data_IF_911058563857
#
_entry.id   IF_911058563857
#
_cell.length_a   1.000
_cell.length_b   1.000
_cell.length_c   1.000
_cell.angle_alpha   90.00
_cell.angle_beta   90.00
_cell.angle_gamma   90.00
#
_symmetry.space_group_name_H-M   'P 1'
#
loop_
_entity.id
_entity.type
_entity.pdbx_description
1 polymer ?
#
# COMPACT_ATOMS: atom_id res chain seq x y z
N UNK A 1 -15.79 -22.83 12.48
CA UNK A 1 -15.94 -21.74 13.42
C UNK A 1 -16.81 -20.74 13.70
N UNK A 2 -17.60 -19.98 14.75
CA UNK A 2 -18.31 -19.04 14.11
C UNK A 2 -17.83 -17.56 13.78
N UNK A 3 -18.22 -16.87 12.92
CA UNK A 3 -18.11 -16.11 12.04
C UNK A 3 -17.25 -14.77 12.85
N UNK A 4 -17.63 -14.52 14.26
CA UNK A 4 -16.87 -13.71 15.00
C UNK A 4 -16.25 -14.02 15.84
N UNK A 5 -15.75 -15.05 15.89
CA UNK A 5 -14.38 -16.11 16.79
C UNK A 5 -13.13 -16.03 15.72
N UNK A 6 -13.79 -16.20 14.84
CA UNK A 6 -12.58 -16.27 13.77
C UNK A 6 -12.33 -15.06 13.00
N UNK A 7 -13.17 -13.75 13.04
CA UNK A 7 -12.89 -12.46 12.99
C UNK A 7 -11.71 -11.79 14.06
N UNK A 8 -12.47 -12.20 15.39
CA UNK A 8 -11.79 -11.88 16.35
C UNK A 8 -9.98 -12.61 16.75
N UNK A 9 -10.07 -13.72 16.09
CA UNK A 9 -8.53 -13.96 16.12
C UNK A 9 -7.71 -13.29 15.56
N UNK A 10 -8.37 -12.93 13.98
CA UNK A 10 -7.59 -12.75 12.97
C UNK A 10 -6.96 -11.03 13.55
N UNK A 11 -8.03 -10.68 13.83
CA UNK A 11 -7.64 -9.04 14.02
C UNK A 11 -6.82 -9.13 15.67
N UNK A 12 -7.19 -10.38 16.56
CA UNK A 12 -6.29 -10.47 17.27
C UNK A 12 -4.56 -9.85 17.22
N UNK A 13 -4.42 -11.30 15.99
CA UNK A 13 -3.04 -11.32 15.11
C UNK A 13 -2.60 -9.81 14.88
N UNK A 14 -3.34 -9.22 13.92
CA UNK A 14 -3.01 -7.84 13.78
C UNK A 14 -2.76 -7.05 14.67
N UNK A 15 -3.08 -6.88 16.11
CA UNK A 15 -2.97 -6.04 16.72
C UNK A 15 -1.91 -6.39 17.56
N UNK A 16 -1.63 -7.73 17.76
CA UNK A 16 -0.79 -8.14 18.25
C UNK A 16 0.91 -7.70 17.06
N UNK A 17 0.56 -7.65 15.77
CA UNK A 17 1.58 -7.35 15.36
C UNK A 17 1.99 -5.68 15.25
N UNK A 18 0.36 -5.00 15.62
CA UNK A 18 1.06 -3.38 16.00
C UNK A 18 1.24 -3.41 17.39
N UNK A 19 0.91 -3.81 18.67
CA UNK A 19 1.93 -3.62 19.90
C UNK A 19 3.18 -4.25 19.39
N UNK A 20 3.45 -5.21 18.85
CA UNK A 20 5.15 -5.60 18.78
C UNK A 20 5.87 -4.29 17.71
N UNK A 21 5.18 -3.89 16.66
CA UNK A 21 5.60 -3.23 15.99
C UNK A 21 6.11 -1.60 16.90
N UNK A 22 4.99 -1.45 17.91
CA UNK A 22 5.19 -0.14 18.62
C UNK A 22 6.01 -0.10 19.41
N UNK A 23 6.33 -1.49 20.26
CA UNK A 23 7.31 -1.51 21.47
C UNK A 23 8.52 -1.73 20.71
N UNK A 24 9.02 -2.65 19.28
CA UNK A 24 9.77 -2.18 18.57
C UNK A 24 10.59 -0.75 17.95
N UNK A 25 9.50 0.32 18.38
CA UNK A 25 9.69 1.40 17.22
C UNK A 25 10.04 0.99 15.72
N UNK A 26 9.16 0.46 15.13
CA UNK A 26 9.08 0.10 14.37
C UNK A 26 9.99 -0.76 13.88
N UNK A 27 10.82 -1.68 14.19
CA UNK A 27 12.11 -1.88 13.81
C UNK A 27 11.24 -3.25 13.16
N UNK A 28 10.17 -3.85 13.69
CA UNK A 28 9.50 -5.50 13.47
C UNK A 28 8.22 -4.40 12.62
N UNK A 29 8.01 -4.43 11.04
CA UNK A 29 6.76 -4.90 10.80
C UNK A 29 5.73 -5.18 11.11
N UNK A 30 4.26 -4.88 11.72
CA UNK A 30 3.19 -5.16 12.47
C UNK A 30 3.01 -6.34 11.49
N UNK A 31 2.96 -6.13 10.25
CA UNK A 31 2.25 -6.69 8.95
C UNK A 31 3.06 -8.45 8.82
N UNK A 32 4.41 -8.15 9.54
CA UNK A 32 5.31 -9.28 9.32
C UNK A 32 4.79 -10.59 10.59
N UNK A 33 4.52 -9.61 11.54
CA UNK A 33 4.36 -10.42 12.77
C UNK A 33 2.79 -10.89 12.71
N UNK A 34 1.90 -10.32 12.31
CA UNK A 34 0.34 -10.48 12.20
C UNK A 34 0.11 -11.84 11.08
N UNK A 35 0.83 -11.47 9.90
CA UNK A 35 0.76 -12.75 9.01
C UNK A 35 1.62 -14.09 9.20
N UNK A 36 2.73 -14.08 9.93
CA UNK A 36 3.39 -14.89 10.21
C UNK A 36 2.46 -15.78 11.43
N UNK A 37 2.49 -14.57 12.62
CA UNK A 37 1.59 -15.35 13.71
C UNK A 37 0.54 -16.14 13.20
N UNK A 38 -0.53 -15.36 12.20
CA UNK A 38 -1.64 -16.36 12.26
C UNK A 38 -0.96 -17.58 11.05
N UNK A 39 0.02 -17.82 10.37
CA UNK A 39 0.18 -18.65 9.38
C UNK A 39 1.30 -19.60 10.62
N UNK A 40 1.90 -19.53 11.38
CA UNK A 40 2.49 -20.49 11.96
C UNK A 40 1.30 -21.22 13.41
N UNK A 41 0.13 -20.25 13.89
CA UNK A 41 -0.96 -20.74 14.14
C UNK A 41 -1.61 -21.91 13.51
N UNK A 42 -1.92 -21.77 12.21
CA UNK A 42 -2.62 -22.96 11.33
C UNK A 42 -1.75 -24.38 11.31
N UNK A 43 -0.45 -23.83 10.94
CA UNK A 43 0.61 -25.09 10.68
C UNK A 43 1.11 -25.81 12.03
N UNK A 44 0.38 -25.29 12.90
CA UNK A 44 0.77 -25.98 14.22
C UNK A 44 -0.88 -26.77 15.16
N UNK A 45 -2.32 -26.50 13.70
CA UNK A 45 -3.30 -26.74 14.14
C UNK A 45 -4.14 -26.00 15.25
N UNK A 46 -3.95 -24.88 15.87
CA UNK A 46 -4.29 -23.84 16.98
C UNK A 46 -5.23 -23.62 16.16
N UNK A 47 -5.38 -23.04 14.88
CA UNK A 47 -6.26 -22.11 14.31
C UNK A 47 -6.70 -23.42 13.16
N UNK A 48 -7.66 -23.35 12.52
CA UNK A 48 -8.05 -23.64 11.28
C UNK A 48 -7.77 -23.64 9.97
N UNK A 49 -7.32 -24.00 8.77
CA UNK A 49 -7.15 -23.25 7.65
C UNK A 49 -7.89 -22.54 7.06
N UNK A 50 -9.26 -23.14 7.27
CA UNK A 50 -10.68 -22.05 6.99
C UNK A 50 -11.19 -20.71 7.65
N UNK A 51 -10.15 -19.95 8.80
CA UNK A 51 -10.14 -18.95 9.86
C UNK A 51 -10.66 -18.02 8.62
N UNK A 52 -10.14 -17.87 7.39
CA UNK A 52 -9.98 -16.83 6.73
C UNK A 52 -11.91 -16.60 6.28
N UNK A 53 -12.12 -17.54 5.41
CA UNK A 53 -13.23 -17.66 5.12
C UNK A 53 -14.10 -17.55 6.52
N UNK A 54 -14.09 -18.70 7.11
CA UNK A 54 -15.07 -18.39 8.61
C UNK A 54 -15.37 -17.12 8.97
N UNK A 55 -14.28 -16.22 8.85
CA UNK A 55 -14.51 -14.55 9.44
C UNK A 55 -15.27 -13.89 8.61
N UNK A 56 -15.61 -14.30 7.51
CA UNK A 56 -16.69 -13.50 6.35
C UNK A 56 -15.75 -12.05 5.88
N UNK A 57 -14.35 -11.65 6.06
CA UNK A 57 -13.59 -10.43 6.14
C UNK A 57 -13.65 -10.45 4.50
N UNK A 58 -13.31 -11.90 3.62
CA UNK A 58 -13.45 -11.59 2.38
C UNK A 58 -14.53 -11.16 1.24
N UNK A 59 -15.72 -11.12 2.31
CA UNK A 59 -17.01 -10.99 1.91
C UNK A 59 -17.13 -9.56 2.24
N UNK A 60 -16.88 -8.73 3.00
CA UNK A 60 -16.69 -7.29 3.56
C UNK A 60 -15.58 -6.78 2.10
N UNK A 61 -14.26 -7.48 1.81
CA UNK A 61 -13.34 -6.55 1.15
C UNK A 61 -13.91 -6.75 -0.27
N UNK A 62 -14.91 -7.93 -0.52
CA UNK A 62 -15.94 -7.79 -1.49
C UNK A 62 -16.44 -6.37 -2.24
N UNK A 63 -17.26 -5.81 -0.77
CA UNK A 63 -17.73 -4.59 -1.01
C UNK A 63 -17.03 -3.36 -1.21
N UNK A 64 -15.86 -3.60 -0.18
CA UNK A 64 -15.53 -2.20 0.24
C UNK A 64 -14.06 -2.16 -0.25
N UNK A 65 -13.75 -2.93 -1.90
CA UNK A 65 -12.36 -2.60 -1.98
C UNK A 65 -12.41 -1.46 -3.22
N UNK A 66 -13.67 -1.70 -3.88
CA UNK A 66 -13.70 -0.23 -4.86
C UNK A 66 -14.12 1.07 -4.23
N UNK A 67 -14.79 1.19 -3.11
CA UNK A 67 -14.90 2.35 -2.01
C UNK A 67 -13.58 2.61 -1.37
N UNK A 68 -12.59 1.31 -0.71
CA UNK A 68 -11.84 2.04 -0.43
C UNK A 68 -10.54 2.44 -1.42
N UNK A 69 -10.78 2.46 -2.37
CA UNK A 69 -9.51 2.78 -3.79
C UNK A 69 -10.00 4.36 -4.08
N UNK A 70 -11.58 4.63 -3.91
CA UNK A 70 -12.09 5.92 -4.21
C UNK A 70 -11.61 6.60 -2.59
N UNK A 71 -11.94 6.41 -1.66
CA UNK A 71 -11.30 6.71 -0.59
C UNK A 71 -9.42 6.95 -0.35
N UNK A 72 -8.88 6.34 -0.86
CA UNK A 72 -7.60 6.36 -1.45
C UNK A 72 -7.07 7.60 -2.65
N UNK A 73 -8.14 7.76 -3.29
CA UNK A 73 -8.21 9.32 -3.89
C UNK A 73 -8.34 10.41 -2.87
N UNK A 74 -9.07 10.17 -2.29
CA UNK A 74 -9.70 11.42 -1.35
C UNK A 74 -8.75 11.96 -0.32
N UNK A 75 -7.76 11.13 -0.16
CA UNK A 75 -6.66 11.25 1.04
C UNK A 75 -5.68 12.27 0.44
N UNK A 76 -5.25 12.71 -0.50
CA UNK A 76 -4.30 12.95 -1.10
C UNK A 76 -4.97 14.51 -2.04
N UNK A 77 -5.11 15.78 -1.60
CA UNK A 77 -5.49 17.09 -2.27
C UNK A 77 -4.91 17.16 -3.14
N UNK A 78 -5.55 17.65 -4.18
CA UNK A 78 -4.70 18.02 -5.60
C UNK A 78 -3.39 18.75 -5.81
N UNK A 79 -4.02 19.70 -4.74
CA UNK A 79 -2.86 21.15 -4.84
C UNK A 79 -1.65 20.36 -3.87
N UNK A 80 -1.27 19.89 -2.92
CA UNK A 80 -0.51 18.92 -2.63
C UNK A 80 0.36 17.87 -3.40
N UNK A 81 -0.44 17.14 -4.00
CA UNK A 81 0.41 16.74 -5.42
C UNK A 81 0.53 17.48 -6.26
N UNK A 82 0.21 18.31 -6.92
CA UNK A 82 0.77 18.97 -7.85
C UNK A 82 1.77 19.79 -7.40
N UNK A 83 1.88 20.32 -6.22
CA UNK A 83 3.22 21.07 -5.18
C UNK A 83 4.31 20.28 -5.22
N UNK A 84 3.95 18.67 -4.92
CA UNK A 84 5.13 17.73 -4.98
C UNK A 84 5.10 17.01 -6.27
N UNK A 85 5.18 17.34 -6.81
CA UNK A 85 5.02 16.77 -8.36
C UNK A 85 6.56 16.01 -8.47
N UNK A 86 7.20 16.61 -8.27
CA UNK A 86 9.17 15.86 -8.28
C UNK A 86 8.95 15.15 -7.30
N UNK A 87 8.47 15.08 -6.26
CA UNK A 87 8.34 13.44 -5.55
C UNK A 87 7.70 12.44 -6.19
N UNK A 88 6.43 12.76 -6.74
CA UNK A 88 5.70 11.75 -7.35
C UNK A 88 6.29 11.11 -8.66
N UNK A 89 7.25 12.40 -9.43
CA UNK A 89 7.55 11.45 -10.68
C UNK A 89 8.65 10.70 -10.11
N UNK A 90 10.28 11.34 -9.33
CA UNK A 90 10.74 9.97 -8.88
C UNK A 90 10.50 8.69 -8.03
N UNK A 91 9.25 8.71 -7.47
CA UNK A 91 8.92 7.48 -6.90
C UNK A 91 8.24 6.80 -8.39
N UNK A 92 7.38 7.52 -9.10
CA UNK A 92 7.03 7.13 -10.25
C UNK A 92 8.23 5.81 -10.93
N UNK A 93 9.13 6.71 -11.28
CA UNK A 93 10.37 6.31 -12.19
C UNK A 93 11.21 5.52 -11.18
N UNK A 94 11.18 5.21 -10.21
CA UNK A 94 11.28 4.42 -9.28
C UNK A 94 11.07 2.92 -9.29
N UNK A 95 9.73 3.30 -9.58
CA UNK A 95 8.55 2.08 -9.50
C UNK A 95 9.20 1.25 -11.44
N UNK A 96 9.09 2.12 -11.98
CA UNK A 96 9.67 1.27 -13.51
C UNK A 96 10.34 0.91 -13.53
N UNK A 97 11.26 1.21 -12.87
CA UNK A 97 12.82 1.09 -12.95
C UNK A 97 13.11 -0.26 -12.08
N UNK A 98 12.48 -0.66 -11.01
CA UNK A 98 12.18 -1.77 -10.64
C UNK A 98 11.43 -3.02 -11.09
N UNK A 99 10.19 -2.61 -11.49
CA UNK A 99 9.36 -3.78 -12.30
C UNK A 99 10.25 -4.54 -13.70
N UNK A 100 10.90 -2.77 -14.64
CA UNK A 100 12.01 -3.29 -15.85
C UNK A 100 13.06 -4.42 -15.25
N UNK A 101 14.15 -4.02 -14.09
CA UNK A 101 14.59 -4.94 -13.16
C UNK A 101 14.25 -5.97 -13.10
N UNK A 102 13.27 -6.36 -12.09
CA UNK A 102 12.31 -7.18 -11.62
C UNK A 102 12.31 -8.23 -12.91
N UNK A 103 11.73 -7.69 -14.23
CA UNK A 103 11.62 -8.50 -15.33
C UNK A 103 13.16 -8.86 -16.07
N UNK A 104 13.78 -7.95 -15.98
CA UNK A 104 15.49 -8.71 -16.58
C UNK A 104 16.21 -9.65 -16.41
N UNK A 105 15.78 -9.51 -14.46
CA UNK A 105 16.66 -10.52 -13.70
C UNK A 105 15.99 -11.96 -13.31
N UNK A 106 14.59 -11.50 -12.75
CA UNK A 106 13.74 -12.60 -12.14
C UNK A 106 13.55 -13.68 -13.47
N UNK A 107 12.57 -12.63 -14.37
CA UNK A 107 11.77 -13.13 -15.46
C UNK A 107 12.99 -14.38 -16.30
N UNK A 108 13.96 -14.49 -16.56
CA UNK A 108 14.51 -15.58 -17.39
C UNK A 108 15.41 -16.82 -15.82
N UNK A 109 15.06 -16.49 -14.75
CA UNK A 109 15.83 -17.03 -14.04
C UNK A 109 14.13 -18.19 -13.14
N UNK A 110 13.29 -17.32 -13.04
CA UNK A 110 12.34 -18.18 -12.26
C UNK A 110 10.56 -18.06 -13.18
N UNK A 111 10.87 -16.99 -14.34
CA UNK A 111 9.83 -16.92 -15.33
C UNK A 111 8.96 -15.55 -15.07
N UNK A 112 8.14 -15.27 -15.78
CA UNK A 112 7.39 -14.29 -16.10
C UNK A 112 5.83 -14.45 -15.13
N UNK A 113 5.49 -14.79 -14.50
CA UNK A 113 4.78 -15.29 -13.00
C UNK A 113 4.83 -14.83 -11.98
N UNK A 114 6.67 -15.00 -11.71
CA UNK A 114 7.30 -14.40 -11.08
C UNK A 114 7.45 -13.32 -10.63
N UNK A 115 7.68 -12.67 -11.96
CA UNK A 115 7.94 -11.33 -11.89
C UNK A 115 6.68 -10.63 -11.49
N UNK A 116 5.17 -11.16 -12.43
CA UNK A 116 3.72 -10.40 -11.69
C UNK A 116 3.67 -10.85 -10.61
N UNK A 117 3.78 -11.68 -9.90
CA UNK A 117 3.69 -12.09 -8.07
C UNK A 117 4.51 -10.94 -7.48
N UNK A 118 5.59 -11.11 -7.56
CA UNK A 118 6.60 -9.93 -6.79
C UNK A 118 6.67 -8.47 -7.38
N UNK A 119 6.52 -7.90 -8.81
CA UNK A 119 6.35 -6.45 -8.74
C UNK A 119 4.72 -5.48 -8.07
N UNK A 120 3.93 -6.37 -7.98
CA UNK A 120 2.88 -5.36 -7.59
C UNK A 120 2.64 -5.39 -6.22
N UNK A 121 2.75 -6.39 -5.54
CA UNK A 121 3.27 -5.88 -3.73
C UNK A 121 4.35 -4.64 -3.89
N UNK A 122 5.73 -4.87 -4.06
CA UNK A 122 6.95 -3.77 -4.30
C UNK A 122 6.29 -2.70 -4.05
N UNK A 123 5.20 -2.33 -5.50
CA UNK A 123 4.95 -1.18 -5.99
C UNK A 123 3.64 -0.49 -5.60
N UNK A 124 2.80 -1.19 -4.67
CA UNK A 124 1.72 -0.28 -4.54
C UNK A 124 1.52 -1.07 -2.66
N UNK A 125 2.15 -2.04 -2.28
CA UNK A 125 1.28 -2.40 -0.99
C UNK A 125 0.38 -3.37 -0.22
N UNK A 126 -0.49 -2.98 0.49
CA UNK A 126 -1.15 -4.42 1.01
C UNK A 126 -2.28 -4.24 -0.07
N UNK A 127 -3.10 -3.53 -0.84
CA UNK A 127 -4.11 -2.93 -2.38
C UNK A 127 -3.50 -3.79 -3.01
N UNK A 128 -2.54 -3.27 -3.48
CA UNK A 128 -1.88 -3.67 -5.14
C UNK A 128 -1.93 -5.28 -4.83
N UNK A 129 -1.39 -6.13 -3.25
CA UNK A 129 -1.23 -7.15 -3.19
C UNK A 129 -2.23 -7.96 -3.42
N UNK A 130 -3.45 -7.51 -2.54
CA UNK A 130 -4.59 -8.38 -2.89
C UNK A 130 -5.23 -8.37 -4.47
N UNK A 131 -4.89 -7.13 -5.07
CA UNK A 131 -5.59 -6.90 -6.48
C UNK A 131 -4.15 -7.98 -7.47
N UNK A 132 -3.24 -8.37 -6.72
CA UNK A 132 -2.11 -9.09 -7.94
C UNK A 132 -2.51 -10.61 -7.55
N UNK A 133 -2.98 -10.76 -6.24
CA UNK A 133 -2.89 -12.39 -6.03
C UNK A 133 -4.74 -12.71 -6.48
N UNK A 134 -5.79 -11.92 -6.58
CA UNK A 134 -6.81 -12.19 -7.33
C UNK A 134 -6.65 -12.26 -8.87
N UNK A 135 -5.64 -11.57 -9.76
CA UNK A 135 -4.96 -11.67 -10.85
C UNK A 135 -4.69 -13.05 -10.92
N UNK A 136 -3.67 -13.19 -10.32
CA UNK A 136 -3.16 -14.36 -10.37
C UNK A 136 -3.84 -15.80 -10.02
N UNK A 137 -4.84 -15.72 -9.31
CA UNK A 137 -6.14 -16.73 -8.73
C UNK A 137 -6.83 -16.73 -10.47
N UNK A 138 -7.51 -15.37 -10.58
CA UNK A 138 -8.34 -15.89 -12.11
C UNK A 138 -7.32 -16.22 -13.43
N UNK A 139 -6.49 -15.40 -13.19
CA UNK A 139 -5.33 -16.46 -14.09
C UNK A 139 -5.23 -17.93 -14.25
N UNK A 140 -5.46 -19.07 -13.32
CA UNK A 140 -5.22 -20.16 -12.67
C UNK A 140 -3.79 -20.62 -12.87
N UNK A 141 -3.09 -19.47 -11.94
CA UNK A 141 -1.67 -19.69 -11.75
C UNK A 141 -1.37 -20.96 -10.51
N UNK A 142 -0.48 -21.55 -10.61
CA UNK A 142 0.07 -22.05 -9.60
C UNK A 142 -0.02 -21.66 -8.26
N UNK A 143 -0.93 -22.62 -7.19
CA UNK A 143 -0.70 -22.55 -5.77
C UNK A 143 0.55 -21.86 -4.90
N UNK A 144 1.48 -22.35 -5.33
CA UNK A 144 3.17 -21.40 -4.91
C UNK A 144 3.45 -20.34 -4.94
N UNK A 145 3.26 -20.33 -6.56
CA UNK A 145 3.12 -18.15 -6.91
C UNK A 145 2.36 -17.87 -6.64
N UNK A 146 1.06 -18.76 -6.07
CA UNK A 146 0.35 -17.63 -5.55
C UNK A 146 0.10 -17.48 -4.27
N UNK A 147 1.30 -17.53 -3.21
CA UNK A 147 1.73 -17.13 -2.46
C UNK A 147 2.89 -15.90 -1.98
N UNK A 148 3.57 -15.86 -3.43
CA UNK A 148 4.08 -15.12 -3.77
C UNK A 148 4.67 -13.31 -3.06
N UNK A 149 3.05 -13.30 -3.75
CA UNK A 149 2.57 -11.40 -3.05
C UNK A 149 2.28 -11.57 -1.30
N UNK A 150 1.91 -12.61 -0.94
CA UNK A 150 1.81 -12.10 0.68
C UNK A 150 3.23 -12.08 1.20
N UNK A 151 3.89 -13.07 1.03
CA UNK A 151 5.46 -13.28 1.26
C UNK A 151 6.11 -11.77 0.94
N UNK A 152 6.14 -11.34 -0.69
CA UNK A 152 6.77 -9.92 -0.64
C UNK A 152 6.11 -8.42 0.10
N UNK A 153 5.08 -8.98 0.43
CA UNK A 153 4.59 -7.79 1.39
C UNK A 153 5.32 -7.91 2.54
N UNK A 154 4.73 -8.53 3.38
CA UNK A 154 5.20 -9.37 4.50
C UNK A 154 6.53 -8.90 4.50
N UNK A 155 8.19 -8.90 3.89
CA UNK A 155 8.91 -9.13 3.90
C UNK A 155 9.65 -7.71 3.27
N UNK A 156 8.88 -7.27 2.40
CA UNK A 156 9.80 -5.98 2.24
C UNK A 156 9.96 -5.07 2.76
N UNK A 157 9.41 -4.64 4.38
CA UNK A 157 9.87 -4.07 4.86
C UNK A 157 11.06 -4.11 5.21
N UNK A 158 11.74 -5.03 5.91
CA UNK A 158 13.02 -6.08 6.02
C UNK A 158 14.41 -4.94 5.38
N UNK A 159 14.41 -5.30 4.21
CA UNK A 159 15.62 -4.38 3.38
C UNK A 159 15.65 -3.01 3.13
N UNK A 160 14.03 -2.30 3.02
CA UNK A 160 13.28 -0.92 2.11
C UNK A 160 13.60 -0.58 3.67
N UNK A 161 13.41 -0.26 4.72
CA UNK A 161 13.65 0.26 6.02
C UNK A 161 14.70 0.59 6.39
N UNK A 162 15.58 -0.31 6.89
CA UNK A 162 17.32 -0.23 6.96
C UNK A 162 17.81 0.71 5.78
N UNK A 163 17.44 0.76 4.30
CA UNK A 163 18.41 1.63 3.22
C UNK A 163 18.19 2.71 3.68
N UNK A 164 16.54 2.96 3.41
CA UNK A 164 15.67 4.43 3.68
C UNK A 164 16.46 4.85 4.85
N UNK A 165 16.27 4.60 6.29
CA UNK A 165 16.96 5.07 7.12
C UNK A 165 18.32 5.43 7.12
N UNK A 166 19.70 4.48 6.51
CA UNK A 166 20.50 5.16 5.99
C UNK A 166 20.85 6.54 5.37
N UNK A 167 20.04 6.13 3.92
CA UNK A 167 20.20 7.54 3.56
C UNK A 167 19.59 8.31 3.54
N UNK A 168 18.52 8.45 4.52
CA UNK A 168 17.61 9.71 5.35
C UNK A 168 19.02 10.07 5.88
N UNK A 169 19.43 9.79 6.86
CA UNK A 169 20.69 9.87 7.73
C UNK A 169 22.32 10.88 7.38
N UNK A 170 22.24 9.38 6.18
CA UNK A 170 23.56 10.65 5.04
C UNK A 170 23.00 11.90 4.16
N UNK A 171 21.71 12.04 4.18
CA UNK A 171 20.63 13.12 3.91
C UNK A 171 20.75 14.42 5.02
N UNK A 172 20.29 13.99 6.01
CA UNK A 172 20.75 14.77 7.30
C UNK A 172 21.97 15.46 7.66
N UNK A 173 23.10 14.54 7.56
CA UNK A 173 24.04 15.08 7.98
C UNK A 173 24.68 15.80 6.87
N UNK A 174 24.48 15.72 5.81
CA UNK A 174 24.95 16.51 5.15
C UNK A 174 24.27 18.08 4.41
N UNK A 175 22.86 18.03 5.08
CA UNK A 175 22.13 19.17 5.25
C UNK A 175 22.70 19.85 6.54
N UNK A 176 23.07 19.07 7.68
CA UNK A 176 23.28 19.92 9.09
C UNK A 176 25.08 20.69 8.68
N UNK A 177 25.90 19.28 7.69
CA UNK A 177 27.32 20.16 7.39
C UNK A 177 26.92 20.96 6.33
N UNK A 178 26.40 21.83 5.27
CA UNK A 178 26.39 22.37 4.32
C UNK A 178 25.18 23.89 4.96
N UNK A 179 24.82 24.24 6.02
CA UNK A 179 24.19 25.11 6.69
C UNK A 179 23.12 25.47 5.83
N UNK A 180 22.55 24.58 4.88
CA UNK A 180 21.22 24.48 4.14
C UNK A 180 19.94 23.97 5.35
N UNK A 181 20.07 23.87 6.04
CA UNK A 181 18.52 23.52 7.12
C UNK A 181 17.99 24.88 7.64
N UNK A 182 18.20 26.18 7.37
CA UNK A 182 17.84 26.97 7.36
C UNK A 182 16.65 28.00 6.51
N UNK A 183 17.65 27.62 5.46
CA UNK A 183 16.83 28.21 4.28
C UNK A 183 15.69 26.96 4.42
N UNK A 184 15.85 25.70 4.12
CA UNK A 184 14.67 24.71 4.30
C UNK A 184 13.55 24.96 5.15
N UNK A 185 13.99 25.08 6.53
CA UNK A 185 12.97 25.75 7.04
C UNK A 185 12.41 27.14 6.91
N UNK A 186 12.95 27.82 6.31
CA UNK A 186 12.05 29.10 5.93
C UNK A 186 11.14 29.05 4.63
N UNK A 187 11.37 28.03 3.85
CA UNK A 187 10.96 27.90 2.32
C UNK A 187 9.74 26.70 3.31
N UNK A 188 9.47 26.20 4.21
CA UNK A 188 8.23 25.12 4.76
C UNK A 188 7.42 26.33 5.19
N UNK A 189 7.63 27.28 6.25
CA UNK A 189 6.78 27.97 6.94
C UNK A 189 6.04 28.72 5.30
N UNK A 190 6.97 29.42 4.11
CA UNK A 190 6.05 29.97 3.13
C UNK A 190 5.19 28.95 3.00
N UNK A 191 5.14 27.44 1.78
CA UNK A 191 4.48 27.30 1.54
C UNK A 191 3.15 26.57 2.60
N UNK A 192 3.21 26.74 3.91
CA UNK A 192 2.76 26.60 4.94
C UNK A 192 1.37 27.82 4.93
N UNK A 193 2.12 28.90 4.76
CA UNK A 193 1.32 30.29 4.48
C UNK A 193 0.39 30.27 3.00
N UNK A 194 1.00 29.33 2.14
CA UNK A 194 0.07 29.99 1.10
C UNK A 194 -0.95 28.98 0.78
N UNK A 195 -1.00 27.59 1.42
CA UNK A 195 -2.18 26.13 1.29
C UNK A 195 -3.48 26.67 1.91
N UNK A 196 -3.51 28.23 2.41
CA UNK A 196 -4.83 29.07 3.04
C UNK A 196 -5.92 28.63 2.36
N UNK A 197 -7.25 27.56 2.05
CA UNK A 197 -8.95 27.90 1.67
C UNK A 197 -8.58 27.56 0.04
N UNK A 198 -8.83 26.73 0.10
CA UNK A 198 -9.18 26.20 -1.79
C UNK A 198 -10.86 26.64 -1.68
N UNK A 199 -11.21 27.17 -2.51
CA UNK A 199 -12.17 27.69 -2.78
C UNK A 199 -13.22 26.22 -3.56
N UNK A 200 -13.97 25.70 -3.25
CA UNK A 200 -14.31 24.27 -3.82
C UNK A 200 -15.52 24.47 -4.24
N UNK A 201 -16.06 23.92 -5.37
CA UNK A 201 -16.88 24.06 -6.20
C UNK A 201 -18.04 23.54 -5.72
N UNK A 202 -17.95 23.05 -5.23
CA UNK A 202 -19.14 22.20 -4.13
C UNK A 202 -18.85 22.44 -2.85
N UNK A 203 -19.82 23.23 -2.17
CA UNK A 203 -19.92 23.70 -0.45
C UNK A 203 -20.61 22.41 -0.17
N UNK A 204 -20.48 21.17 0.38
CA UNK A 204 -21.44 20.32 1.16
C UNK A 204 -22.09 21.14 2.43
N UNK A 205 -23.30 20.95 3.24
CA UNK A 205 -23.46 21.73 4.11
C UNK A 205 -22.86 20.61 5.29
N UNK A 206 -22.28 21.46 6.13
CA UNK A 206 -21.57 21.06 7.44
C UNK A 206 -22.35 19.73 8.02
N UNK A 207 -23.63 20.03 8.08
CA UNK A 207 -24.72 18.33 8.63
C UNK A 207 -24.46 17.23 7.99
N UNK A 208 -23.97 17.36 6.54
CA UNK A 208 -23.86 16.17 5.69
C UNK A 208 -22.62 15.65 5.74
N UNK A 209 -21.56 16.79 5.70
CA UNK A 209 -19.85 16.12 6.09
C UNK A 209 -19.80 15.53 7.68
N UNK A 210 -20.41 15.68 8.81
CA UNK A 210 -20.78 15.06 9.82
C UNK A 210 -21.43 13.95 9.94
N UNK A 211 -22.50 13.73 8.96
CA UNK A 211 -23.04 12.58 9.15
C UNK A 211 -22.41 11.41 8.28
N UNK A 212 -21.99 10.60 8.79
CA UNK A 212 -21.53 9.11 8.97
C UNK A 212 -21.67 8.57 8.11
N UNK A 213 -22.92 7.97 7.66
CA UNK A 213 -23.74 7.54 7.08
C UNK A 213 -24.28 7.85 5.65
N UNK A 214 -24.33 9.17 5.68
CA UNK A 214 -23.88 9.99 4.15
C UNK A 214 -22.75 9.83 4.17
N UNK A 215 -21.16 10.18 4.40
CA UNK A 215 -20.29 9.77 4.11
C UNK A 215 -20.15 8.65 3.04
N UNK A 216 -20.70 7.46 4.09
CA UNK A 216 -20.22 6.17 3.61
C UNK A 216 -21.32 5.70 2.09
N UNK A 217 -22.52 6.31 2.27
CA UNK A 217 -23.41 6.35 1.15
C UNK A 217 -22.66 6.31 -0.03
N UNK A 218 -21.88 8.27 0.27
CA UNK A 218 -21.15 8.80 -1.24
C UNK A 218 -19.72 7.85 -1.77
N UNK A 219 -19.35 7.04 -0.63
CA UNK A 219 -17.93 6.55 -0.90
C UNK A 219 -18.95 5.07 -1.68
N UNK A 220 -19.83 4.39 -0.98
CA UNK A 220 -20.20 3.22 -1.49
C UNK A 220 -20.80 3.43 -3.19
N UNK A 221 -21.58 5.02 -3.64
CA UNK A 221 -21.73 5.19 -4.56
C UNK A 221 -20.19 5.73 -5.65
N UNK A 222 -19.53 6.42 -4.81
CA UNK A 222 -17.99 6.47 -5.95
C UNK A 222 -17.40 4.75 -6.53
N UNK A 223 -17.06 4.13 -5.23
CA UNK A 223 -17.01 2.72 -5.85
C UNK A 223 -17.58 1.85 -7.13
N UNK A 224 -19.43 2.31 -6.21
CA UNK A 224 -20.21 1.37 -7.65
C UNK A 224 -19.97 1.89 -8.59
N UNK A 225 -20.25 3.41 -9.18
CA UNK A 225 -19.72 4.18 -10.47
C UNK A 225 -18.78 3.51 -11.13
N UNK A 226 -17.29 3.28 -10.44
CA UNK A 226 -16.02 3.18 -10.47
C UNK A 226 -16.13 1.84 -11.01
N UNK A 227 -17.23 0.65 -10.54
CA UNK A 227 -17.22 -0.60 -11.30
C UNK A 227 -18.23 -0.84 -12.43
N UNK A 228 -19.10 0.06 -12.39
CA UNK A 228 -20.25 0.52 -13.30
C UNK A 228 -19.08 0.93 -14.77
N UNK A 229 -18.04 1.89 -14.83
CA UNK A 229 -17.51 2.30 -15.55
C UNK A 229 -16.33 1.84 -16.14
N UNK A 230 -16.02 1.04 -15.38
CA UNK A 230 -15.05 -0.35 -15.96
C UNK A 230 -15.45 -1.51 -16.82
N UNK A 231 -16.70 -1.75 -16.83
CA UNK A 231 -17.15 -2.60 -17.66
C UNK A 231 -17.23 -1.81 -19.55
N UNK A 232 -17.78 -0.73 -19.63
CA UNK A 232 -17.13 -0.31 -21.23
C UNK A 232 -16.06 0.40 -21.32
N UNK A 233 -14.98 0.91 -20.63
CA UNK A 233 -13.81 1.39 -20.61
C UNK A 233 -12.55 0.00 -20.98
N UNK A 234 -12.85 -0.68 -20.88
CA UNK A 234 -12.13 -1.79 -19.92
C UNK A 234 -11.23 -1.42 -18.99
N UNK A 235 -11.02 -0.50 -18.48
CA UNK A 235 -10.06 0.24 -17.29
C UNK A 235 -10.13 -0.45 -15.93
N UNK A 236 -9.33 -1.01 -15.48
CA UNK A 236 -9.62 -2.01 -13.84
C UNK A 236 -10.41 -0.60 -12.91
N UNK A 237 -11.40 -1.07 -12.66
CA UNK A 237 -12.22 -0.44 -11.43
C UNK A 237 -11.45 0.34 -11.06
N UNK A 238 -10.59 -0.26 -10.15
CA UNK A 238 -9.52 -0.03 -9.56
C UNK A 238 -8.96 1.39 -9.82
N UNK A 239 -8.68 1.81 -10.86
CA UNK A 239 -8.07 3.05 -11.34
C UNK A 239 -8.81 3.97 -11.89
N UNK A 240 -10.09 3.75 -11.67
CA UNK A 240 -11.57 4.85 -11.87
C UNK A 240 -11.40 5.06 -10.60
N UNK A 241 -11.61 4.16 -9.65
CA UNK A 241 -12.26 4.79 -8.29
C UNK A 241 -11.46 5.58 -7.70
N UNK A 242 -9.75 5.76 -8.16
CA UNK A 242 -8.53 6.05 -7.89
C UNK A 242 -8.66 7.18 -7.76
N UNK A 243 -9.75 7.47 -9.69
CA UNK A 243 -9.75 8.81 -10.48
C UNK A 243 -10.26 9.61 -9.77
N UNK A 244 -11.74 8.78 -9.55
CA UNK A 244 -13.05 9.28 -9.05
C UNK A 244 -12.83 10.07 -7.80
N UNK A 245 -12.51 9.42 -7.25
CA UNK A 245 -12.08 9.68 -6.03
C UNK A 245 -11.08 10.76 -5.72
N UNK A 246 -10.02 11.08 -6.00
CA UNK A 246 -9.23 12.76 -6.68
C UNK A 246 -10.19 13.49 -7.04
N UNK A 247 -10.87 13.17 -8.00
CA UNK A 247 -11.95 14.42 -8.67
C UNK A 247 -13.11 14.68 -7.89
N UNK A 248 -13.84 13.71 -6.88
CA UNK A 248 -14.93 13.92 -6.12
C UNK A 248 -14.16 14.72 -5.02
N UNK A 249 -13.36 14.62 -4.19
CA UNK A 249 -12.58 15.62 -3.46
C UNK A 249 -12.08 17.06 -3.90
N UNK A 250 -11.43 17.12 -4.61
CA UNK A 250 -11.11 18.28 -5.77
C UNK A 250 -12.19 19.24 -6.16
N UNK A 251 -13.36 18.84 -6.41
CA UNK A 251 -14.56 19.37 -6.79
C UNK A 251 -15.13 19.70 -5.24
N UNK A 252 -15.25 18.83 -4.36
CA UNK A 252 -15.72 19.31 -2.84
C UNK A 252 -16.76 18.60 -2.90
N UNK A 253 -17.28 17.32 -3.32
CA UNK A 253 -18.44 16.68 -3.70
C UNK A 253 -17.93 15.79 -1.87
N UNK A 254 -16.87 15.06 -2.18
CA UNK A 254 -16.90 14.61 -0.95
C UNK A 254 -15.15 14.67 0.43
N UNK A 255 -15.53 14.91 1.56
CA UNK A 255 -14.57 15.28 2.22
C UNK A 255 -13.00 14.72 1.96
N UNK A 256 -12.12 14.95 2.40
CA UNK A 256 -10.92 14.55 2.77
C UNK A 256 -10.74 13.51 3.60
N UNK A 257 -10.24 12.41 3.95
CA UNK A 257 -10.28 11.36 4.57
C UNK A 257 -11.72 10.67 5.03
N UNK A 258 -12.53 10.22 3.81
CA UNK A 258 -14.01 10.19 3.86
C UNK A 258 -14.31 8.87 4.85
N UNK A 259 -13.02 8.02 4.20
CA UNK A 259 -13.73 6.34 5.05
C UNK A 259 -13.73 6.62 6.92
N UNK A 260 -12.17 7.27 7.29
CA UNK A 260 -11.92 8.04 8.63
C UNK A 260 -13.38 8.31 9.18
N UNK A 261 -13.83 9.29 8.62
CA UNK A 261 -15.31 10.24 8.96
C UNK A 261 -16.45 9.25 9.09
N UNK A 262 -16.20 8.13 7.95
CA UNK A 262 -17.37 7.69 8.18
C UNK A 262 -17.64 6.37 8.70
N UNK A 263 -16.37 6.22 10.03
CA UNK A 263 -15.87 5.16 10.83
C UNK A 263 -15.99 3.66 10.18
N UNK A 264 -15.48 3.74 9.12
CA UNK A 264 -15.31 2.90 8.14
C UNK A 264 -14.06 2.06 7.83
N UNK A 265 -13.16 3.06 8.11
CA UNK A 265 -11.69 2.82 7.84
C UNK A 265 -10.82 1.27 8.28
N UNK A 266 -11.13 1.15 9.60
CA UNK A 266 -10.54 -0.08 9.99
C UNK A 266 -10.98 -1.07 9.62
N UNK A 267 -12.80 -1.62 9.46
CA UNK A 267 -12.76 -2.64 9.07
C UNK A 267 -12.81 -3.20 7.62
N UNK A 268 -12.48 -1.58 6.90
CA UNK A 268 -12.08 -1.76 5.65
C UNK A 268 -10.67 -2.54 5.38
N UNK A 269 -9.71 -1.64 5.95
CA UNK A 269 -8.35 -2.58 6.33
C UNK A 269 -7.96 -4.35 7.05
N UNK A 270 -8.89 -3.96 8.16
CA UNK A 270 -9.05 -5.52 8.07
C UNK A 270 -9.32 -6.41 7.49
N UNK A 271 -10.54 -6.18 6.63
CA UNK A 271 -10.85 -7.31 5.16
C UNK A 271 -9.45 -7.37 4.35
N UNK A 272 -9.28 -6.11 3.61
CA UNK A 272 -7.81 -6.50 3.16
C UNK A 272 -6.55 -7.13 3.69
N UNK A 273 -6.05 -6.66 4.96
CA UNK A 273 -4.97 -8.04 5.33
C UNK A 273 -5.76 -9.48 5.63
N UNK A 274 -6.23 -9.06 5.51
CA UNK A 274 -7.20 -11.10 5.60
C UNK A 274 -6.96 -11.66 4.02
N UNK A 275 -7.58 -10.74 3.00
CA UNK A 275 -7.74 -11.67 2.19
C UNK A 275 -6.04 -11.79 1.67
N UNK A 276 -4.88 -10.54 1.74
CA UNK A 276 -3.45 -10.74 1.66
C UNK A 276 -3.12 -12.19 2.30
N UNK A 277 -3.51 -12.22 3.59
CA UNK A 277 -3.25 -13.37 4.57
C UNK A 277 -3.55 -14.75 3.86
N UNK A 278 -5.08 -14.90 2.52
CA UNK A 278 -5.67 -16.05 2.63
C UNK A 278 -4.97 -16.88 1.83
N UNK A 279 -3.48 -16.22 0.72
CA UNK A 279 -2.96 -17.64 0.12
C UNK A 279 -1.56 -18.04 0.83
N UNK A 280 -1.36 -17.36 2.00
CA UNK A 280 -0.59 -17.78 2.80
C UNK A 280 -0.73 -18.54 3.81
N UNK A 281 -1.94 -18.77 4.43
CA UNK A 281 -2.67 -19.57 5.29
C UNK A 281 -3.12 -20.65 4.88
N UNK A 282 -3.48 -20.93 3.30
CA UNK A 282 -3.80 -21.67 2.76
C UNK A 282 -2.60 -22.39 2.37
N UNK A 283 -0.89 -22.33 2.01
CA UNK A 283 0.23 -22.52 1.80
C UNK A 283 1.00 -23.28 2.74
N UNK A 284 0.92 -24.87 1.67
CA UNK A 284 2.01 -25.86 3.13
C UNK A 284 3.34 -25.04 3.05
N UNK A 285 3.97 -25.30 4.29
CA UNK A 285 5.22 -24.80 4.74
C UNK A 285 6.08 -25.22 3.93
N UNK A 286 6.16 -26.32 3.13
CA UNK A 286 7.18 -26.78 1.67
C UNK A 286 6.93 -25.53 1.10
N UNK A 287 6.12 -24.80 0.61
CA UNK A 287 5.68 -23.55 -0.43
C UNK A 287 6.18 -22.49 -0.14
N UNK A 288 5.95 -22.01 1.29
CA UNK A 288 6.32 -20.92 1.83
C UNK A 288 8.03 -21.17 1.60
N UNK A 289 8.42 -22.08 2.02
CA UNK A 289 10.04 -22.51 1.82
C UNK A 289 10.73 -22.29 0.62
N UNK A 290 10.12 -23.17 -0.08
CA UNK A 290 10.83 -22.72 -1.43
C UNK A 290 10.48 -21.66 -2.08
N UNK A 291 9.53 -20.65 -1.62
CA UNK A 291 9.12 -19.36 -2.78
C UNK A 291 10.19 -18.38 -1.81
N UNK A 292 10.67 -18.44 -0.14
CA UNK A 292 11.77 -17.34 0.18
C UNK A 292 12.85 -17.00 -0.54
N UNK A 293 13.52 -18.10 -1.62
CA UNK A 293 14.62 -17.60 -2.37
C UNK A 293 14.30 -16.74 -3.65
N UNK A 294 13.30 -16.99 -4.42
CA UNK A 294 12.54 -16.04 -5.28
C UNK A 294 11.97 -14.57 -4.66
N UNK A 295 11.37 -14.55 -3.36
CA UNK A 295 10.80 -13.70 -2.63
C UNK A 295 12.23 -12.33 -2.65
N UNK A 296 13.58 -13.42 -2.09
CA UNK A 296 14.94 -12.81 -1.48
C UNK A 296 15.05 -12.03 -2.77
N UNK A 297 15.35 -12.41 -4.35
CA UNK A 297 15.89 -12.12 -5.02
C UNK A 297 15.07 -10.61 -5.16
N UNK A 298 13.65 -11.14 -5.28
CA UNK A 298 12.54 -9.98 -6.01
C UNK A 298 12.88 -8.97 -4.90
N UNK A 299 13.04 -8.95 -4.13
CA UNK A 299 13.58 -8.06 -2.86
C UNK A 299 14.61 -6.90 -2.99
N UNK A 300 15.28 -7.79 -3.21
CA UNK A 300 16.84 -7.50 -3.16
C UNK A 300 16.82 -6.39 -5.10
N UNK A 301 17.03 -7.33 -5.51
CA UNK A 301 16.56 -7.09 -7.34
C UNK A 301 15.56 -5.39 -7.68
N UNK A 302 14.50 -5.47 -6.53
CA UNK A 302 13.50 -4.86 -6.86
C UNK A 302 14.03 -3.16 -6.00
N UNK A 303 14.45 -3.59 -4.54
CA UNK A 303 15.16 -2.09 -3.86
C UNK A 303 16.21 -1.83 -4.71
N UNK A 304 17.18 -2.42 -5.37
CA UNK A 304 18.48 -1.81 -6.21
C UNK A 304 17.26 -1.14 -7.61
N UNK A 305 16.80 -1.70 -7.77
CA UNK A 305 15.98 -1.28 -9.01
C UNK A 305 15.50 0.47 -8.65
N UNK A 306 14.55 0.24 -7.35
CA UNK A 306 14.01 1.61 -7.08
C UNK A 306 14.80 2.41 -6.57
N UNK A 307 16.23 2.35 -6.30
CA UNK A 307 17.25 3.64 -6.01
C UNK A 307 17.77 4.00 -7.37
N UNK A 308 18.03 2.76 -8.03
CA UNK A 308 18.58 3.66 -9.39
C UNK A 308 17.39 4.15 -10.39
N UNK A 309 16.37 4.15 -10.21
CA UNK A 309 15.40 4.84 -10.62
C UNK A 309 15.10 5.99 -10.24
N UNK A 310 15.12 6.11 -8.94
CA UNK A 310 14.78 7.36 -8.03
C UNK A 310 16.40 8.31 -8.29
N UNK A 311 17.55 7.31 -8.50
CA UNK A 311 18.34 8.13 -9.06
C UNK A 311 18.69 8.69 -10.03
N UNK A 312 18.60 8.20 -11.23
CA UNK A 312 17.95 8.72 -12.30
C UNK A 312 17.14 9.84 -11.74
N UNK A 313 15.65 9.97 -12.17
CA UNK A 313 14.90 10.54 -11.55
C UNK A 313 15.38 11.87 -10.85
N UNK A 314 16.20 11.66 -10.00
CA UNK A 314 16.60 13.14 -9.08
C UNK A 314 18.00 13.46 -9.73
N UNK A 315 18.46 13.01 -10.52
CA UNK A 315 19.57 13.73 -11.39
C UNK A 315 18.87 14.85 -12.38
N UNK A 316 17.75 13.95 -13.10
CA UNK A 316 16.79 14.85 -14.14
C UNK A 316 16.47 15.88 -13.98
N UNK A 317 15.88 15.84 -12.19
CA UNK A 317 15.32 16.88 -11.55
C UNK A 317 15.93 17.53 -10.95
N UNK A 318 17.06 17.73 -10.80
CA UNK A 318 18.37 18.72 -10.36
C UNK A 318 17.98 18.73 -8.73
N UNK A 319 17.78 17.27 -7.90
CA UNK A 319 17.73 17.39 -6.76
C UNK A 319 18.75 16.47 -6.02
N UNK A 320 19.24 16.91 -4.45
CA UNK A 320 20.11 15.55 -4.00
C UNK A 320 19.81 14.16 -4.02
N UNK A 321 20.74 13.30 -4.56
CA UNK A 321 20.44 11.64 -5.11
C UNK A 321 19.79 11.17 -3.71
N UNK A 322 20.82 11.22 -2.98
CA UNK A 322 20.30 10.45 -1.53
C UNK A 322 19.12 10.75 -0.88
N UNK A 323 18.19 12.13 -1.06
CA UNK A 323 16.89 12.72 -0.54
C UNK A 323 15.77 11.89 -1.92
N UNK A 324 16.14 12.02 -3.09
CA UNK A 324 15.38 10.98 -4.25
C UNK A 324 14.83 9.35 -4.09
N UNK A 325 16.29 8.85 -3.99
CA UNK A 325 16.27 7.61 -3.24
C UNK A 325 15.57 7.27 -2.64
N UNK A 326 15.29 7.98 -1.30
CA UNK A 326 14.73 7.72 -0.25
C UNK A 326 13.43 7.69 -0.59
N UNK A 327 13.03 8.83 -0.76
CA UNK A 327 11.88 9.25 -1.44
C UNK A 327 11.34 8.09 -2.54
N UNK A 328 11.89 7.37 -3.55
CA UNK A 328 11.93 6.03 -3.98
C UNK A 328 11.52 4.79 -3.22
N UNK A 329 12.38 4.57 -2.44
CA UNK A 329 12.44 3.62 -1.39
C UNK A 329 10.76 3.98 -0.36
N UNK A 330 10.39 5.15 0.45
CA UNK A 330 9.15 5.10 0.57
C UNK A 330 8.15 3.83 0.18
N UNK A 331 8.43 4.34 -1.24
CA UNK A 331 7.53 3.93 -2.17
C UNK A 331 7.09 2.04 -2.01
N UNK A 332 8.23 1.78 -1.53
CA UNK A 332 8.17 0.07 -1.39
C UNK A 332 8.04 -0.51 -0.11
N UNK A 333 7.67 0.39 1.20
CA UNK A 333 7.03 -0.08 2.46
C UNK A 333 5.90 0.96 3.39
N UNK A 334 5.86 1.93 2.73
CA UNK A 334 4.44 2.89 2.94
C UNK A 334 3.58 2.00 2.51
N UNK A 335 3.06 1.25 3.68
CA UNK A 335 1.65 0.65 3.73
C UNK A 335 1.09 1.55 4.48
N UNK A 336 -0.58 1.77 3.66
CA UNK A 336 -1.62 2.67 4.34
C UNK A 336 -1.70 2.44 6.08
N UNK A 337 -1.09 1.88 6.78
CA UNK A 337 -1.64 1.49 8.05
C UNK A 337 -0.41 2.81 8.59
N UNK A 338 0.55 3.56 8.53
CA UNK A 338 1.66 3.93 8.92
C UNK A 338 1.25 5.80 8.75
N UNK A 339 -0.06 6.13 7.86
CA UNK A 339 -0.46 7.31 7.43
C UNK A 339 -1.66 7.43 8.82
#
# INVERSE_FOLDING_TARGET
MTAIFAATILLAFIALGELISLWSKARVPALLIAMLGTFIAVQLNIIPDTIIDDSYLPQIYAILVAPLLFHMGSLIPLKTMLAQWRSVVISFAGMIVAVGVIAAVVGPIFGFQYVVAGAGPLAGGIVSTGLTTDGLKAANVDSAIVVLPALVLMLQSLPSMPLTNLLLRKFAIHLRDSGDLEELARNHKKVQKENGGDKKLVNLPQMLVDNELFILFLILVGGSLATLLAIPTHIPSSIIALVLGVASTAIGLTPERSMEKSSSFGIAMASVVAIVMAPLVAASLSDVLAALIPVAVILAVGAVGIMIGGAIATKLLKWKTTLGMSVALTAMYLSLIHI
#
